data_IF_638685734846
#
_entry.id   IF_638685734846
#
_cell.length_a   1.000
_cell.length_b   1.000
_cell.length_c   1.000
_cell.angle_alpha   90.00
_cell.angle_beta   90.00
_cell.angle_gamma   90.00
#
_symmetry.space_group_name_H-M   'P 1'
#
loop_
_entity.id
_entity.type
_entity.pdbx_description
1 polymer ?
#
# COMPACT_ATOMS: atom_id res chain seq x y z
N UNK A 1 -14.56 7.08 12.49
CA UNK A 1 -13.57 6.05 12.35
C UNK A 1 -12.53 5.89 11.23
N UNK A 2 -12.00 5.50 12.64
CA UNK A 2 -9.89 5.86 11.78
C UNK A 2 -9.73 4.78 11.21
N UNK A 3 -9.63 4.63 10.07
CA UNK A 3 -9.06 3.72 9.30
C UNK A 3 -7.53 3.84 10.39
N UNK A 4 -7.30 2.23 10.20
CA UNK A 4 -5.83 1.86 10.86
C UNK A 4 -4.93 2.04 9.97
N UNK A 5 -3.82 3.40 10.12
CA UNK A 5 -2.70 3.40 9.15
C UNK A 5 -1.85 2.43 8.78
N UNK A 6 -1.84 1.35 9.12
CA UNK A 6 -1.10 0.00 9.04
C UNK A 6 -1.70 -1.12 8.59
N UNK A 7 -2.98 -0.63 8.09
CA UNK A 7 -4.15 -1.18 7.60
C UNK A 7 -3.44 -1.34 5.96
N UNK A 8 -3.25 -2.62 4.98
CA UNK A 8 -2.71 -2.83 4.02
C UNK A 8 -3.41 -1.66 3.01
N UNK A 9 -4.68 -1.61 2.90
CA UNK A 9 -5.42 -1.17 2.26
C UNK A 9 -5.32 0.53 2.34
N UNK A 10 -5.01 1.13 3.24
CA UNK A 10 -4.86 2.51 3.50
C UNK A 10 -3.51 2.48 2.77
N UNK A 11 -2.52 2.00 2.04
CA UNK A 11 -1.41 2.23 1.62
C UNK A 11 -1.62 1.84 -0.02
N UNK A 12 -2.55 0.87 -0.45
CA UNK A 12 -3.20 0.87 -1.74
C UNK A 12 -4.08 1.98 -1.92
N UNK A 13 -4.58 2.89 -1.24
CA UNK A 13 -5.60 3.94 -2.11
C UNK A 13 -4.84 4.70 -2.45
N UNK A 14 -3.36 5.44 -1.67
CA UNK A 14 -2.78 6.43 -2.54
C UNK A 14 -2.54 5.91 -3.88
N UNK A 15 -2.43 4.82 -4.74
CA UNK A 15 -2.77 4.78 -6.29
C UNK A 15 -4.07 5.48 -6.55
N UNK A 16 -4.76 4.79 -5.97
CA UNK A 16 -6.95 5.44 -6.36
C UNK A 16 -6.60 6.89 -6.29
N UNK A 17 -6.40 7.36 -5.17
CA UNK A 17 -6.09 8.72 -4.88
C UNK A 17 -5.07 9.91 -5.92
N UNK A 18 -3.80 9.17 -6.18
CA UNK A 18 -3.20 10.04 -6.85
C UNK A 18 -3.51 9.99 -8.51
N UNK A 19 -4.35 8.68 -9.26
CA UNK A 19 -4.51 8.24 -10.42
C UNK A 19 -5.81 9.64 -10.41
N UNK A 20 -7.09 9.29 -9.59
CA UNK A 20 -7.83 10.26 -10.16
C UNK A 20 -7.48 12.25 -10.00
N UNK A 21 -6.38 12.23 -9.56
CA UNK A 21 -5.91 13.32 -9.44
C UNK A 21 -5.57 13.94 -11.13
N UNK A 22 -5.20 12.76 -11.77
CA UNK A 22 -4.49 13.30 -13.02
C UNK A 22 -5.22 14.52 -13.71
N UNK A 23 -4.56 15.52 -14.45
CA UNK A 23 -3.22 15.59 -14.51
C UNK A 23 -3.27 16.13 -13.67
N UNK A 24 -3.58 16.94 -12.41
CA UNK A 24 -3.00 17.83 -11.19
C UNK A 24 -2.40 17.43 -10.48
N UNK A 25 -1.79 16.04 -10.55
CA UNK A 25 -0.25 15.70 -10.06
C UNK A 25 0.44 14.81 -10.81
N UNK A 26 1.90 15.22 -10.61
CA UNK A 26 2.87 14.60 -11.46
C UNK A 26 2.96 12.77 -11.24
N UNK A 27 2.94 12.65 -13.16
CA UNK A 27 2.51 11.15 -13.38
C UNK A 27 3.78 9.82 -12.38
N UNK A 28 4.78 10.68 -11.91
CA UNK A 28 5.87 9.36 -11.23
C UNK A 28 5.25 10.03 -9.86
N UNK A 29 4.71 10.56 -9.54
CA UNK A 29 3.89 10.31 -7.93
C UNK A 29 2.89 9.41 -8.38
N UNK A 30 2.49 9.00 -9.32
CA UNK A 30 1.05 8.10 -9.56
C UNK A 30 2.23 6.69 -9.81
N UNK A 31 2.84 6.89 -10.39
CA UNK A 31 3.71 5.57 -10.46
C UNK A 31 4.24 4.97 -9.49
N UNK A 32 5.06 5.96 -8.15
CA UNK A 32 5.50 5.34 -7.17
C UNK A 32 4.23 4.72 -6.02
N UNK A 33 3.19 5.32 -6.69
CA UNK A 33 2.09 5.16 -5.49
C UNK A 33 1.13 3.47 -6.32
N UNK A 34 1.72 3.70 -7.62
CA UNK A 34 1.35 2.05 -8.12
C UNK A 34 1.85 1.33 -8.01
N UNK A 35 3.41 1.51 -7.67
CA UNK A 35 4.28 0.33 -7.31
C UNK A 35 4.15 0.14 -5.80
N UNK A 36 3.65 1.12 -4.78
CA UNK A 36 3.38 0.53 -3.61
C UNK A 36 2.26 -0.52 -3.18
N UNK A 37 1.07 0.11 -4.52
CA UNK A 37 -0.01 -0.87 -4.42
C UNK A 37 -0.05 -2.37 -4.80
N UNK A 38 0.67 -2.14 -5.75
CA UNK A 38 1.44 -3.65 -6.11
C UNK A 38 1.96 -4.88 -5.00
N UNK A 39 3.01 -3.81 -4.13
CA UNK A 39 4.01 -4.55 -3.21
C UNK A 39 2.30 -5.11 -2.04
N UNK A 40 2.08 -3.98 -1.81
CA UNK A 40 1.07 -4.52 -1.38
C UNK A 40 -0.22 -5.23 -1.69
N UNK A 41 -0.55 -5.55 -2.49
CA UNK A 41 -1.04 -6.28 -2.75
C UNK A 41 -0.95 -7.56 -3.00
N UNK A 42 0.79 -7.69 -3.48
CA UNK A 42 1.31 -9.44 -3.17
C UNK A 42 1.37 -9.87 -1.41
N UNK A 43 1.62 -8.69 -0.93
CA UNK A 43 1.55 -9.08 0.50
C UNK A 43 0.47 -9.44 1.03
N UNK A 44 -1.05 -8.91 0.89
CA UNK A 44 -2.45 -8.89 0.94
C UNK A 44 -2.44 -10.26 0.27
N UNK A 45 -2.35 -10.91 -1.27
CA UNK A 45 -2.14 -12.61 -1.64
C UNK A 45 -1.57 -13.23 -1.16
N UNK A 46 -0.57 -13.27 -0.54
CA UNK A 46 0.35 -14.35 0.24
C UNK A 46 -0.03 -14.49 1.49
N UNK A 47 -0.64 -13.97 1.94
CA UNK A 47 -1.65 -13.55 3.43
C UNK A 47 -2.97 -14.36 3.26
N UNK A 48 -3.32 -14.26 2.04
CA UNK A 48 -4.82 -14.67 1.94
C UNK A 48 -5.06 -16.25 2.05
N UNK A 49 -6.50 -17.21 2.23
CA UNK A 49 -6.56 -18.28 2.53
C UNK A 49 -6.26 -19.23 0.95
N UNK A 50 -6.08 -18.57 -0.01
CA UNK A 50 -5.92 -18.84 -1.93
C UNK A 50 -4.79 -19.29 -1.72
N UNK A 51 -4.28 -20.56 -2.14
CA UNK A 51 -3.26 -21.10 -2.90
C UNK A 51 -2.44 -20.41 -4.04
N UNK A 52 -1.71 -19.70 -4.09
CA UNK A 52 -1.46 -19.03 -5.24
C UNK A 52 0.40 -19.34 -5.70
N UNK A 53 0.66 -20.51 -5.54
CA UNK A 53 1.86 -20.97 -5.42
C UNK A 53 2.00 -21.38 -6.88
N UNK A 54 0.96 -21.81 -7.57
CA UNK A 54 0.92 -22.24 -9.40
C UNK A 54 1.20 -20.64 -9.66
N UNK A 55 0.90 -19.45 -9.54
CA UNK A 55 0.94 -18.70 -10.10
C UNK A 55 2.19 -17.54 -9.67
N UNK A 56 3.51 -18.34 -8.45
CA UNK A 56 4.73 -17.81 -8.55
C UNK A 56 4.75 -16.98 -6.68
N UNK A 57 3.67 -17.20 -6.25
CA UNK A 57 3.15 -16.39 -4.86
C UNK A 57 3.32 -17.34 -3.65
N UNK A 58 4.80 -17.27 -2.59
CA UNK A 58 4.57 -18.57 -1.56
C UNK A 58 3.89 -17.46 -0.32
N UNK A 59 2.97 -18.32 -0.04
CA UNK A 59 1.99 -18.51 1.34
C UNK A 59 2.91 -17.83 2.09
N UNK A 60 2.27 -17.15 2.99
CA UNK A 60 2.61 -16.66 4.61
C UNK A 60 1.29 -16.97 5.07
N UNK A 61 1.91 -18.37 5.83
CA UNK A 61 0.70 -18.86 7.01
C UNK A 61 0.42 -18.31 8.28
N UNK A 62 -0.13 -16.97 8.14
CA UNK A 62 -0.77 -15.93 9.06
C UNK A 62 -1.21 -16.81 10.57
N UNK A 63 -2.01 -18.16 10.42
CA UNK A 63 -2.60 -18.87 11.43
C UNK A 63 -1.36 -19.24 12.48
N UNK A 64 -0.10 -19.03 11.65
CA UNK A 64 1.10 -20.13 13.03
C UNK A 64 1.51 -18.27 13.42
N UNK A 65 2.48 -18.62 14.48
CA UNK A 65 2.60 -17.52 14.89
C UNK A 65 3.94 -16.67 14.31
N UNK A 66 5.13 -17.55 13.42
CA UNK A 66 5.58 -17.39 12.50
C UNK A 66 5.32 -16.75 11.86
N UNK A 67 4.44 -17.04 10.68
CA UNK A 67 3.48 -16.89 9.87
C UNK A 67 3.01 -15.02 10.02
N UNK A 68 2.41 -14.83 11.08
CA UNK A 68 1.55 -13.69 11.41
C UNK A 68 2.67 -12.80 11.74
N UNK A 69 4.33 -13.31 12.84
CA UNK A 69 5.16 -12.34 12.97
C UNK A 69 6.15 -11.68 11.97
N UNK A 70 6.06 -12.78 10.54
CA UNK A 70 6.18 -12.73 9.37
C UNK A 70 5.41 -11.33 8.35
N UNK A 71 3.74 -11.46 8.56
CA UNK A 71 3.07 -10.70 7.76
C UNK A 71 3.23 -9.31 8.80
N UNK A 72 3.31 -9.20 10.06
CA UNK A 72 3.28 -7.82 10.61
C UNK A 72 4.59 -7.43 10.29
N UNK A 73 5.91 -8.01 10.16
CA UNK A 73 6.67 -7.31 9.75
C UNK A 73 6.80 -6.93 8.79
N UNK A 74 5.93 -7.21 7.27
CA UNK A 74 6.36 -6.74 6.39
C UNK A 74 5.10 -6.14 5.65
N UNK A 75 4.07 -5.70 6.54
CA UNK A 75 3.02 -4.77 7.10
C UNK A 75 3.82 -3.33 7.49
N UNK A 76 4.67 -3.61 8.74
CA UNK A 76 5.21 -2.47 9.18
C UNK A 76 6.32 -1.87 7.67
N UNK A 77 6.83 -2.40 7.17
CA UNK A 77 7.83 -2.32 5.77
C UNK A 77 6.94 -1.15 5.37
N UNK A 78 6.07 -2.19 4.57
CA UNK A 78 4.97 -0.94 3.70
C UNK A 78 4.32 0.45 4.17
N UNK A 79 3.82 0.17 5.46
CA UNK A 79 3.53 1.23 6.50
C UNK A 79 4.55 2.45 6.13
N UNK A 80 5.59 1.81 6.39
CA UNK A 80 6.90 2.80 6.39
C UNK A 80 7.73 3.45 4.87
N UNK A 81 7.07 2.92 4.21
CA UNK A 81 7.36 3.03 2.68
C UNK A 81 5.80 3.80 2.15
N UNK A 82 4.79 3.96 2.70
CA UNK A 82 3.52 4.54 2.30
C UNK A 82 3.74 6.02 2.49
N UNK A 83 4.19 6.12 3.85
CA UNK A 83 4.21 7.36 4.63
C UNK A 83 4.38 8.44 3.62
N UNK A 84 5.88 8.95 3.30
CA UNK A 84 6.65 10.03 2.37
C UNK A 84 5.99 9.97 1.15
N UNK A 85 4.77 8.63 0.84
CA UNK A 85 4.13 8.95 -0.54
C UNK A 85 2.81 9.76 -0.43
N UNK A 86 2.38 9.49 0.85
CA UNK A 86 1.21 10.30 1.52
C UNK A 86 1.75 11.56 2.01
N UNK A 87 2.30 11.77 2.30
CA UNK A 87 3.13 13.14 2.34
C UNK A 87 2.89 14.46 1.56
N UNK A 88 3.66 13.49 0.21
CA UNK A 88 3.81 13.90 -0.93
C UNK A 88 2.60 14.11 -1.43
N UNK A 89 1.75 13.23 -1.64
CA UNK A 89 0.12 13.69 -2.04
C UNK A 89 -0.90 14.58 -1.16
N UNK A 90 -0.73 14.50 0.24
CA UNK A 90 -1.20 15.65 0.75
C UNK A 90 -0.70 17.01 1.09
N UNK A 91 0.64 16.93 0.56
CA UNK A 91 0.98 18.82 0.02
C UNK A 91 0.46 18.80 -1.21
N UNK A 92 1.01 18.29 -2.42
CA UNK A 92 0.21 18.72 -3.61
C UNK A 92 -1.35 18.62 -3.68
N UNK A 93 -2.27 18.47 -2.86
CA UNK A 93 -3.93 18.85 -2.81
C UNK A 93 -3.78 19.57 -1.95
N UNK A 94 -2.55 20.78 -0.65
CA UNK A 94 -2.49 21.46 0.10
C UNK A 94 -2.72 22.66 -1.22
N UNK A 95 -1.37 22.35 -2.29
CA UNK A 95 -0.96 23.49 -2.99
C UNK A 95 -1.79 23.71 -4.25
N UNK A 96 -2.86 22.79 -4.45
CA UNK A 96 -4.29 22.70 -4.81
C UNK A 96 -5.19 23.62 -4.39
N UNK A 97 -5.42 23.52 -2.96
CA UNK A 97 -6.84 24.11 -2.72
C UNK A 97 -6.17 25.36 -2.39
N UNK A 98 -4.68 25.89 -2.71
CA UNK A 98 -4.48 27.29 -2.04
C UNK A 98 -3.97 27.73 -0.54
N UNK A 99 -4.04 26.69 -0.09
CA UNK A 99 -3.68 26.55 1.39
C UNK A 99 -1.86 26.40 1.64
#
# INVERSE_FOLDING_TARGET
>A
DHEQPGCLHAGMDLYKWSFKLLPLVDSDLVMRCFEHALLARELDMRASPYDLAEYGYSPIRIETPAGRAEYVRQQQQLADRAAPLRDTLAEKCRELLGH
#
